data_IF_322098876738
#
_entry.id   IF_322098876738
#
_cell.length_a   1.000
_cell.length_b   1.000
_cell.length_c   1.000
_cell.angle_alpha   90.00
_cell.angle_beta   90.00
_cell.angle_gamma   90.00
#
_symmetry.space_group_name_H-M   'P 1'
#
loop_
_entity.id
_entity.type
_entity.pdbx_description
1 polymer ?
#
# COMPACT_ATOMS: atom_id res chain seq x y z
N UNK A 1 11.74 13.29 24.73
CA UNK A 1 10.53 12.44 24.25
C UNK A 1 9.19 12.84 24.96
N UNK A 2 7.86 13.43 24.98
CA UNK A 2 6.89 14.24 26.06
C UNK A 2 6.10 12.85 25.41
N UNK A 3 5.77 11.98 26.71
CA UNK A 3 4.59 11.17 27.08
C UNK A 3 3.23 12.01 26.91
N UNK A 4 2.60 12.33 26.27
CA UNK A 4 1.53 12.53 26.13
C UNK A 4 0.44 12.18 26.65
N UNK A 5 -0.06 11.58 27.82
CA UNK A 5 -1.18 10.96 28.16
C UNK A 5 -2.90 11.40 27.44
N UNK A 6 -2.99 10.49 26.62
CA UNK A 6 -4.33 10.70 25.74
C UNK A 6 -5.23 10.37 26.60
N UNK A 7 -6.31 11.20 27.48
CA UNK A 7 -7.28 10.34 27.50
C UNK A 7 -8.30 10.90 26.00
N UNK A 8 -8.55 9.57 25.37
CA UNK A 8 -9.72 9.65 24.18
C UNK A 8 -11.12 10.02 24.74
N UNK A 9 -11.98 10.24 24.35
CA UNK A 9 -12.97 10.36 24.86
C UNK A 9 -13.78 9.42 24.56
N UNK A 10 -14.75 9.24 25.76
CA UNK A 10 -15.70 8.03 26.12
C UNK A 10 -16.36 7.05 24.57
N UNK A 11 -16.63 7.90 24.33
CA UNK A 11 -17.55 7.95 22.68
C UNK A 11 -16.68 7.59 21.51
N UNK A 12 -15.12 8.39 21.35
CA UNK A 12 -13.90 7.76 20.90
C UNK A 12 -13.62 6.39 21.06
N UNK A 13 -13.67 6.17 22.00
CA UNK A 13 -12.86 4.49 22.64
C UNK A 13 -13.95 3.55 22.34
N UNK A 14 -15.66 3.83 22.79
CA UNK A 14 -16.41 2.93 22.16
C UNK A 14 -16.84 2.52 20.85
N UNK A 15 -16.40 3.80 19.76
CA UNK A 15 -16.12 3.94 18.19
C UNK A 15 -15.34 3.22 17.93
N UNK A 16 -14.26 3.39 18.51
CA UNK A 16 -12.51 2.68 17.82
C UNK A 16 -13.06 1.03 18.15
N UNK A 17 -13.36 0.76 19.40
CA UNK A 17 -13.57 -0.58 19.81
C UNK A 17 -14.46 -1.12 18.71
N UNK A 18 -15.82 -0.80 18.67
CA UNK A 18 -17.11 -1.45 17.61
C UNK A 18 -15.86 -1.60 15.72
N UNK A 19 -15.00 -0.70 15.99
CA UNK A 19 -14.51 -0.59 14.50
C UNK A 19 -13.38 -2.18 14.66
N UNK A 20 -12.62 -2.17 15.73
CA UNK A 20 -11.59 -3.50 15.75
C UNK A 20 -12.05 -4.62 15.96
N UNK A 21 -13.20 -4.67 16.93
CA UNK A 21 -14.20 -5.98 17.15
C UNK A 21 -14.55 -6.33 15.81
N UNK A 22 -15.26 -6.04 14.74
CA UNK A 22 -15.98 -5.80 13.48
C UNK A 22 -14.73 -5.83 12.38
N UNK A 23 -13.61 -5.88 12.51
CA UNK A 23 -12.55 -6.18 11.58
C UNK A 23 -11.99 -8.09 12.05
N UNK A 24 -11.82 -7.65 13.56
CA UNK A 24 -11.82 -9.17 13.42
C UNK A 24 -13.05 -10.06 12.97
N UNK A 25 -13.85 -9.83 13.51
CA UNK A 25 -14.63 -10.44 12.66
C UNK A 25 -14.66 -10.69 11.02
N UNK A 26 -14.26 -9.78 10.65
CA UNK A 26 -13.88 -9.82 8.99
C UNK A 26 -13.09 -10.76 8.86
N UNK A 27 -11.86 -11.05 9.76
CA UNK A 27 -10.90 -12.07 9.55
C UNK A 27 -11.26 -13.25 10.09
N UNK A 28 -12.61 -13.87 10.80
CA UNK A 28 -12.82 -14.89 11.17
C UNK A 28 -13.59 -16.00 10.26
N UNK A 29 -14.27 -14.91 9.17
CA UNK A 29 -15.27 -15.49 8.65
C UNK A 29 -14.86 -16.79 7.42
N UNK A 30 -13.81 -16.71 7.04
CA UNK A 30 -13.66 -17.16 5.69
C UNK A 30 -13.32 -19.05 5.43
N UNK A 31 -14.39 -19.36 4.41
CA UNK A 31 -13.98 -20.52 3.71
C UNK A 31 -13.15 -19.83 2.39
N UNK A 32 -11.79 -20.56 2.06
CA UNK A 32 -11.38 -20.75 1.05
C UNK A 32 -9.75 -19.37 1.14
N UNK A 33 -10.03 -19.04 2.52
CA UNK A 33 -8.47 -18.33 2.55
C UNK A 33 -7.66 -18.92 3.66
N UNK A 34 -6.10 -18.85 3.46
CA UNK A 34 -5.28 -19.15 4.64
C UNK A 34 -6.05 -18.73 6.24
N UNK A 35 -6.07 -19.56 7.53
CA UNK A 35 -6.54 -19.09 8.64
C UNK A 35 -5.65 -17.64 8.75
N UNK A 36 -6.21 -16.84 9.15
CA UNK A 36 -5.93 -14.80 9.85
C UNK A 36 -5.89 -14.39 8.73
N UNK A 37 -5.84 -15.01 7.44
CA UNK A 37 -5.71 -14.02 6.43
C UNK A 37 -7.11 -13.34 5.75
N UNK A 38 -7.08 -12.06 6.32
CA UNK A 38 -8.03 -11.25 5.74
C UNK A 38 -8.63 -11.50 4.34
N UNK A 39 -9.89 -11.60 4.22
CA UNK A 39 -11.31 -11.61 2.90
C UNK A 39 -10.38 -10.21 2.05
N UNK A 40 -10.17 -10.75 0.67
CA UNK A 40 -10.26 -9.84 -0.41
C UNK A 40 -10.90 -10.26 -1.36
N UNK A 41 -11.49 -9.69 -2.65
CA UNK A 41 -12.60 -10.08 -3.80
C UNK A 41 -11.51 -8.90 -4.91
N UNK A 42 -11.23 -9.60 -5.78
CA UNK A 42 -10.53 -9.35 -7.32
C UNK A 42 -12.28 -9.23 -7.85
N UNK A 43 -11.95 -8.02 -8.66
CA UNK A 43 -13.30 -7.43 -9.22
C UNK A 43 -12.48 -7.14 -10.43
N UNK A 44 -13.32 -7.77 -11.67
CA UNK A 44 -12.80 -7.45 -13.39
C UNK A 44 -13.30 -5.75 -13.46
N UNK A 45 -12.36 -5.10 -13.66
CA UNK A 45 -13.12 -3.75 -13.85
C UNK A 45 -13.71 -3.04 -14.72
N UNK A 46 -13.60 -4.24 -16.14
CA UNK A 46 -14.72 -4.00 -17.39
C UNK A 46 -16.36 -4.31 -17.09
N UNK A 47 -16.13 -5.58 -16.32
CA UNK A 47 -17.29 -5.89 -15.61
C UNK A 47 -17.51 -6.44 -14.52
N UNK A 48 -18.02 -5.63 -13.55
CA UNK A 48 -18.06 -5.05 -12.35
C UNK A 48 -18.99 -6.55 -11.22
N UNK A 49 -19.82 -6.61 -12.17
CA UNK A 49 -20.23 -8.09 -12.17
C UNK A 49 -19.31 -9.47 -11.56
N UNK A 50 -18.35 -9.20 -12.11
CA UNK A 50 -17.14 -10.43 -12.25
C UNK A 50 -16.32 -10.33 -11.24
N UNK A 51 -16.77 -10.51 -9.91
CA UNK A 51 -16.29 -10.77 -8.70
C UNK A 51 -15.31 -12.04 -8.39
N UNK A 52 -14.40 -12.56 -7.99
CA UNK A 52 -13.84 -13.76 -7.73
C UNK A 52 -13.23 -13.44 -5.87
N UNK A 53 -13.41 -14.40 -5.16
CA UNK A 53 -12.31 -14.48 -4.18
C UNK A 53 -10.80 -14.51 -4.12
N UNK A 54 -10.03 -13.66 -3.68
CA UNK A 54 -8.41 -13.47 -4.34
C UNK A 54 -7.67 -13.49 -2.81
N UNK A 55 -7.01 -15.19 -2.73
CA UNK A 55 -6.97 -15.09 -0.88
C UNK A 55 -4.76 -14.65 -1.11
N UNK A 56 -4.83 -13.29 -0.87
CA UNK A 56 -3.37 -12.48 -0.79
C UNK A 56 -3.32 -12.33 0.42
N UNK A 57 -1.63 -12.04 0.41
CA UNK A 57 -1.29 -11.60 1.66
C UNK A 57 -0.93 -9.94 1.92
N UNK A 58 -1.56 -9.44 0.89
CA UNK A 58 -1.32 -8.07 0.80
C UNK A 58 -1.87 -6.88 1.79
N UNK A 59 -3.16 -7.05 1.99
CA UNK A 59 -4.19 -6.63 2.67
C UNK A 59 -4.06 -7.16 4.34
N UNK A 60 -3.62 -8.19 4.55
CA UNK A 60 -3.07 -8.98 5.73
C UNK A 60 -1.78 -7.87 6.36
N UNK A 61 -1.21 -7.68 5.55
CA UNK A 61 -0.02 -6.89 5.86
C UNK A 61 -0.17 -5.45 6.45
N UNK A 62 -0.97 -4.33 5.15
CA UNK A 62 -1.82 -3.81 4.92
C UNK A 62 -2.27 -3.48 6.68
N UNK A 63 -3.21 -4.41 7.03
CA UNK A 63 -4.00 -3.75 8.36
C UNK A 63 -2.92 -4.60 9.67
N UNK A 64 -2.52 -5.45 9.58
CA UNK A 64 -1.19 -5.30 10.73
C UNK A 64 -0.46 -3.96 11.15
N UNK A 65 -0.09 -3.69 10.18
CA UNK A 65 0.91 -2.83 10.06
C UNK A 65 0.08 -1.10 10.42
N UNK A 66 -1.04 -1.08 9.52
CA UNK A 66 -1.87 0.34 10.18
C UNK A 66 -2.10 -0.11 11.71
N UNK A 67 -2.51 -1.10 12.33
CA UNK A 67 -3.16 -1.36 13.50
C UNK A 67 -2.03 -1.29 14.50
N UNK A 68 -0.78 -1.91 14.08
CA UNK A 68 0.20 -2.11 15.24
C UNK A 68 1.15 -0.21 14.97
N UNK A 69 0.97 0.54 14.12
CA UNK A 69 1.55 1.58 13.99
C UNK A 69 0.80 2.74 15.73
N UNK A 70 -0.43 2.56 15.71
CA UNK A 70 -1.30 3.18 16.42
C UNK A 70 -1.84 2.19 17.90
N UNK A 71 -1.20 1.10 18.15
CA UNK A 71 -1.61 0.28 19.72
C UNK A 71 -1.05 0.90 20.79
N UNK A 72 0.01 1.44 20.89
CA UNK A 72 0.33 1.84 22.12
C UNK A 72 -1.13 3.25 22.67
N UNK A 73 -1.05 3.57 21.54
CA UNK A 73 -2.04 4.64 22.08
C UNK A 73 -3.51 4.17 22.44
N UNK A 74 -3.69 2.56 22.04
CA UNK A 74 -5.24 1.88 22.58
C UNK A 74 -5.10 1.96 24.18
N UNK A 75 -6.71 1.59 24.21
CA UNK A 75 -6.93 0.90 25.68
C UNK A 75 -6.66 -0.25 25.75
N UNK A 76 -5.76 -0.65 26.85
CA UNK A 76 -5.95 -2.39 27.04
C UNK A 76 -7.28 -3.41 26.43
N UNK A 77 -7.63 -3.09 26.32
CA UNK A 77 -8.76 -3.44 25.27
C UNK A 77 -9.26 -3.90 24.46
N UNK A 78 -8.53 -2.76 23.62
CA UNK A 78 -8.82 -2.53 22.26
C UNK A 78 -6.96 -3.29 22.04
N UNK A 79 -6.53 -2.66 22.47
CA UNK A 79 -4.68 -3.65 22.65
C UNK A 79 -4.98 -5.19 22.50
N UNK A 80 -6.04 -5.92 23.24
CA UNK A 80 -5.45 -7.03 23.38
C UNK A 80 -6.68 -7.64 21.92
N UNK A 81 -7.51 -7.00 21.59
CA UNK A 81 -8.16 -7.45 20.05
C UNK A 81 -6.71 -7.44 18.99
N UNK A 82 -6.33 -6.22 19.03
CA UNK A 82 -5.26 -5.84 17.64
C UNK A 82 -4.30 -6.58 17.87
N UNK A 83 -3.68 -7.51 18.98
CA UNK A 83 -2.80 -7.95 19.41
C UNK A 83 -3.45 -9.73 18.86
N UNK A 84 -4.72 -9.92 18.42
CA UNK A 84 -5.28 -11.26 18.32
C UNK A 84 -4.97 -11.28 16.91
N UNK A 85 -5.77 -9.93 15.86
CA UNK A 85 -5.75 -9.59 14.90
C UNK A 85 -4.56 -10.04 14.55
N UNK A 86 -3.51 -9.34 15.25
CA UNK A 86 -1.48 -9.30 14.63
C UNK A 86 -1.45 -11.03 14.63
N UNK A 87 -1.78 -11.44 15.60
CA UNK A 87 -1.41 -12.86 15.94
C UNK A 87 -2.05 -14.17 15.19
N UNK A 88 -3.24 -13.92 14.67
CA UNK A 88 -3.73 -14.81 13.80
C UNK A 88 -2.74 -14.01 11.61
N UNK A 89 -3.39 -12.77 11.96
CA UNK A 89 -3.17 -12.33 10.69
C UNK A 89 -1.40 -12.87 10.27
N UNK A 90 -0.62 -12.72 10.92
CA UNK A 90 0.83 -13.64 10.56
C UNK A 90 1.26 -14.72 10.76
N UNK A 91 0.32 -15.45 11.52
CA UNK A 91 0.43 -16.94 11.59
C UNK A 91 0.37 -17.95 10.46
N UNK A 92 0.06 -17.50 9.19
CA UNK A 92 -0.32 -17.85 7.97
C UNK A 92 0.82 -17.20 6.94
N UNK A 93 1.91 -16.06 7.11
CA UNK A 93 2.25 -15.82 6.13
C UNK A 93 3.28 -15.99 5.55
N UNK A 94 3.95 -17.31 5.91
CA UNK A 94 5.08 -18.36 5.88
C UNK A 94 4.72 -19.31 4.60
N UNK A 95 3.47 -19.09 4.02
CA UNK A 95 2.93 -19.61 2.91
C UNK A 95 3.46 -18.78 1.50
N UNK A 96 2.94 -17.41 1.92
CA UNK A 96 3.22 -16.81 0.79
C UNK A 96 4.75 -16.28 0.58
N UNK A 97 5.77 -17.01 1.52
CA UNK A 97 7.28 -16.49 1.62
C UNK A 97 8.22 -17.20 0.48
N UNK A 98 9.42 -16.23 -0.18
CA UNK A 98 9.66 -17.17 -1.35
C UNK A 98 10.26 -18.43 -1.06
N UNK A 99 10.33 -19.37 -2.19
CA UNK A 99 10.94 -21.06 -1.93
C UNK A 99 12.00 -21.24 -2.11
N UNK A 100 13.05 -19.86 -2.60
CA UNK A 100 14.33 -20.59 -3.12
C UNK A 100 14.88 -19.80 -2.21
N UNK A 101 14.45 -19.51 -0.41
CA UNK A 101 15.50 -19.07 0.79
C UNK A 101 15.22 -17.34 0.81
N UNK A 102 15.24 -16.77 -0.50
CA UNK A 102 15.08 -15.20 0.03
C UNK A 102 14.11 -14.89 0.90
N UNK A 103 14.49 -13.68 1.69
CA UNK A 103 13.40 -13.25 2.84
C UNK A 103 12.22 -12.43 1.95
N UNK A 104 12.09 -12.63 0.96
CA UNK A 104 10.84 -12.10 0.26
C UNK A 104 9.77 -12.50 0.10
N UNK A 105 8.21 -12.10 -0.25
CA UNK A 105 7.42 -12.47 0.04
C UNK A 105 6.69 -12.15 -1.80
N UNK A 106 5.73 -13.46 -1.87
CA UNK A 106 4.58 -13.05 -3.27
C UNK A 106 2.72 -12.83 -2.56
N UNK A 107 2.50 -11.96 -3.64
CA UNK A 107 1.01 -11.85 -3.51
C UNK A 107 0.28 -12.95 -3.41
N UNK A 108 0.58 -13.85 -3.99
CA UNK A 108 -0.44 -15.24 -3.99
C UNK A 108 0.64 -16.43 -2.87
N UNK A 109 0.22 -17.37 -2.42
CA UNK A 109 0.43 -18.28 -1.87
C UNK A 109 1.77 -18.80 -3.26
N UNK A 110 2.68 -19.43 -2.41
CA UNK A 110 4.11 -19.72 -3.35
C UNK A 110 3.74 -21.42 -2.87
N UNK A 111 2.96 -22.10 -2.35
CA UNK A 111 2.82 -23.37 -2.38
C UNK A 111 1.94 -24.05 -3.65
N UNK A 112 0.93 -23.20 -3.59
CA UNK A 112 0.00 -23.36 -4.94
C UNK A 112 0.03 -22.29 -6.14
N UNK A 113 1.15 -22.08 -6.58
CA UNK A 113 1.41 -21.41 -7.68
C UNK A 113 0.14 -20.49 -8.50
N UNK A 114 -0.22 -19.16 -8.65
CA UNK A 114 -0.93 -18.82 -9.49
C UNK A 114 -0.59 -18.11 -10.36
N UNK A 115 -1.28 -18.11 -11.43
CA UNK A 115 -0.77 -16.87 -12.89
C UNK A 115 -1.92 -16.37 -12.92
N UNK A 116 -1.11 -15.43 -13.17
CA UNK A 116 -1.77 -14.08 -14.36
C UNK A 116 -3.31 -14.24 -14.71
N UNK A 117 -4.16 -13.75 -14.05
CA UNK A 117 -5.51 -13.49 -14.32
C UNK A 117 -6.04 -13.93 -15.89
N UNK A 118 -4.85 -12.84 -16.81
CA UNK A 118 -5.06 -13.09 -18.18
C UNK A 118 -4.19 -13.61 -18.73
N UNK A 119 -3.13 -14.67 -18.16
CA UNK A 119 -1.84 -14.68 -19.05
C UNK A 119 -3.24 -15.99 -19.56
N UNK A 120 -2.92 -16.09 -21.18
CA UNK A 120 -3.51 -17.19 -21.38
C UNK A 120 -3.88 -18.55 -21.25
N UNK A 121 -4.84 -19.15 -21.87
CA UNK A 121 -4.96 -20.56 -21.19
C UNK A 121 -3.53 -21.81 -21.58
N UNK A 122 -3.05 -21.23 -22.46
CA UNK A 122 -1.43 -22.22 -22.81
C UNK A 122 -0.40 -21.74 -21.15
N UNK A 123 -0.60 -20.46 -20.37
CA UNK A 123 -0.10 -20.36 -19.50
C UNK A 123 -0.26 -20.88 -17.83
N UNK A 124 -1.24 -21.89 -18.08
CA UNK A 124 -1.56 -23.13 -17.29
C UNK A 124 -0.69 -24.13 -17.00
N UNK A 125 -0.06 -24.23 -18.48
CA UNK A 125 1.14 -25.33 -18.22
C UNK A 125 2.29 -24.83 -17.72
N UNK A 126 2.77 -23.41 -18.16
CA UNK A 126 3.96 -22.98 -17.72
C UNK A 126 4.46 -22.47 -16.26
N UNK A 127 4.67 -22.87 -16.00
CA UNK A 127 5.01 -22.93 -13.63
C UNK A 127 6.09 -21.32 -14.07
N UNK A 128 6.88 -21.16 -15.06
CA UNK A 128 7.55 -19.56 -15.27
C UNK A 128 6.83 -18.84 -15.44
N UNK A 129 5.87 -18.73 -15.49
CA UNK A 129 4.41 -17.60 -15.32
C UNK A 129 3.76 -17.32 -14.40
N UNK A 130 4.45 -18.04 -13.24
CA UNK A 130 3.37 -17.97 -11.60
C UNK A 130 4.18 -15.79 -11.06
N UNK A 131 3.14 -15.75 -10.31
CA UNK A 131 3.65 -14.19 -10.10
C UNK A 131 5.32 -14.10 -9.25
N UNK A 132 6.51 -13.48 -9.62
CA UNK A 132 7.36 -13.30 -8.57
C UNK A 132 7.06 -12.66 -7.48
N UNK A 133 8.10 -13.12 -6.40
CA UNK A 133 7.81 -11.90 -5.39
C UNK A 133 8.11 -10.13 -5.71
N UNK A 134 7.36 -9.79 -5.02
CA UNK A 134 7.55 -8.22 -4.88
C UNK A 134 7.91 -7.40 -4.12
N UNK A 135 8.37 -6.14 -4.57
CA UNK A 135 8.92 -4.88 -3.29
C UNK A 135 7.84 -4.49 -2.55
N UNK A 136 6.57 -4.66 -2.67
CA UNK A 136 5.49 -4.10 -2.24
C UNK A 136 4.90 -5.14 -0.98
N UNK A 137 5.07 -6.38 -1.31
CA UNK A 137 4.35 -7.37 -0.21
C UNK A 137 5.37 -6.95 0.84
N UNK A 138 6.70 -7.69 0.06
CA UNK A 138 8.18 -8.20 0.92
C UNK A 138 8.06 -7.08 1.97
N UNK A 139 8.36 -5.64 1.55
CA UNK A 139 7.90 -4.49 2.68
C UNK A 139 7.33 -4.58 3.92
N UNK A 140 6.32 -4.58 3.12
CA UNK A 140 4.53 -4.23 4.04
C UNK A 140 4.65 -5.45 5.08
N UNK A 141 5.12 -6.55 4.48
CA UNK A 141 4.99 -7.91 5.79
C UNK A 141 5.83 -8.02 6.28
N UNK A 142 7.53 -7.52 5.91
CA UNK A 142 8.87 -7.54 6.76
C UNK A 142 8.29 -6.46 7.92
N UNK A 143 7.98 -4.98 7.49
CA UNK A 143 7.38 -3.94 8.58
C UNK A 143 6.47 -4.23 9.32
N UNK A 144 5.04 -5.16 8.99
CA UNK A 144 4.23 -5.64 9.98
C UNK A 144 4.87 -7.14 11.41
N UNK A 145 5.51 -7.46 10.44
CA UNK A 145 6.27 -8.37 11.20
C UNK A 145 7.48 -8.04 12.31
N UNK A 146 7.90 -6.61 12.39
CA UNK A 146 8.70 -5.84 12.90
C UNK A 146 10.35 -6.69 13.10
N UNK A 147 10.45 -7.05 11.83
CA UNK A 147 11.74 -7.65 11.92
C UNK A 147 13.07 -7.14 12.41
N UNK A 148 14.06 -7.78 12.64
CA UNK A 148 15.19 -7.07 13.29
C UNK A 148 15.89 -5.88 11.92
N UNK A 149 16.72 -5.11 12.00
CA UNK A 149 17.61 -4.45 11.23
C UNK A 149 18.32 -5.00 10.66
N UNK A 150 19.32 -5.78 10.78
CA UNK A 150 19.51 -6.71 9.94
C UNK A 150 19.03 -7.26 9.15
N UNK A 151 17.97 -8.34 9.55
CA UNK A 151 17.28 -8.46 8.68
C UNK A 151 16.53 -7.86 7.30
N UNK A 152 16.55 -6.59 7.89
CA UNK A 152 15.63 -5.64 6.73
C UNK A 152 16.93 -5.02 6.04
N UNK A 153 17.99 -5.08 6.41
CA UNK A 153 19.29 -4.84 5.49
C UNK A 153 19.08 -5.27 4.33
N UNK A 154 19.34 -6.71 4.72
CA UNK A 154 19.55 -7.50 3.93
C UNK A 154 18.63 -7.96 2.41
N UNK A 155 17.50 -7.88 2.78
CA UNK A 155 16.47 -7.53 1.71
C UNK A 155 16.90 -6.32 1.22
N UNK A 156 17.10 -5.40 1.79
CA UNK A 156 17.19 -3.71 0.95
C UNK A 156 18.43 -3.96 -0.01
N UNK A 157 19.33 -4.60 0.70
CA UNK A 157 20.78 -5.15 -0.70
C UNK A 157 20.15 -6.18 -1.78
N UNK A 158 19.24 -6.89 -1.32
CA UNK A 158 18.45 -7.66 -2.32
C UNK A 158 17.74 -6.75 -3.69
N UNK A 159 17.05 -5.77 -3.04
CA UNK A 159 16.54 -4.94 -3.75
C UNK A 159 17.79 -4.22 -5.02
N UNK A 160 18.43 -3.45 -4.21
CA UNK A 160 19.47 -3.19 -5.02
C UNK A 160 19.84 -3.90 -6.28
N UNK A 161 19.76 -4.78 -6.40
CA UNK A 161 19.97 -5.94 -7.47
C UNK A 161 19.32 -5.66 -8.15
N UNK A 162 18.00 -5.29 -8.12
CA UNK A 162 16.63 -5.23 -9.34
C UNK A 162 16.52 -3.82 -9.38
N UNK A 163 17.20 -2.93 -9.37
CA UNK A 163 16.94 -1.70 -9.62
C UNK A 163 17.25 -1.38 -11.24
N UNK A 164 16.57 -0.57 -11.67
CA UNK A 164 16.67 -0.07 -12.90
C UNK A 164 18.14 0.27 -13.89
N UNK A 165 18.34 -0.48 -14.86
CA UNK A 165 19.83 -0.74 -15.37
C UNK A 165 21.01 -1.04 -14.75
N UNK A 166 20.58 -2.09 -13.37
CA UNK A 166 21.24 -3.34 -13.03
C UNK A 166 21.51 -4.61 -13.93
N UNK A 167 20.24 -5.15 -13.93
CA UNK A 167 19.84 -6.32 -14.96
C UNK A 167 19.22 -6.01 -16.14
N UNK A 168 18.19 -5.28 -16.49
CA UNK A 168 17.75 -4.80 -17.93
C UNK A 168 17.52 -3.03 -17.68
N UNK A 169 17.14 -2.31 -17.96
CA UNK A 169 16.55 -1.31 -18.29
C UNK A 169 15.00 -1.33 -18.69
N UNK A 170 14.77 -0.10 -18.20
CA UNK A 170 12.96 -0.12 -18.35
C UNK A 170 12.70 0.39 -19.43
N UNK A 171 11.37 -0.21 -19.79
CA UNK A 171 10.91 0.15 -21.35
C UNK A 171 9.26 1.11 -21.45
N UNK A 172 9.22 1.07 -20.36
CA UNK A 172 7.05 1.74 -19.94
C UNK A 172 7.56 2.83 -19.36
N UNK A 173 8.64 3.71 -19.09
CA UNK A 173 8.27 4.75 -18.37
C UNK A 173 8.39 6.23 -18.92
N UNK A 174 8.56 7.34 -18.52
CA UNK A 174 8.42 8.40 -19.03
C UNK A 174 9.66 8.61 -19.29
N UNK A 175 10.03 9.55 -20.40
CA UNK A 175 11.55 9.79 -20.58
C UNK A 175 12.03 10.89 -19.45
N UNK A 176 11.88 11.04 -18.72
CA UNK A 176 12.72 11.73 -17.52
C UNK A 176 13.43 10.71 -16.21
N UNK A 177 12.31 9.48 -16.83
CA UNK A 177 12.68 8.30 -15.88
C UNK A 177 13.25 7.25 -16.29
N UNK A 178 13.34 6.91 -17.54
CA UNK A 178 14.49 5.79 -18.37
C UNK A 178 15.82 5.73 -18.06
N UNK A 179 16.63 6.54 -17.42
CA UNK A 179 17.66 6.55 -16.85
C UNK A 179 17.94 6.68 -15.24
N UNK A 180 16.81 6.43 -14.50
CA UNK A 180 17.20 6.76 -13.49
C UNK A 180 17.49 5.10 -12.64
N UNK A 181 18.24 4.78 -11.50
CA UNK A 181 18.33 3.42 -11.02
C UNK A 181 17.62 3.32 -10.04
N UNK A 182 16.40 3.72 -10.23
CA UNK A 182 14.99 3.62 -9.44
C UNK A 182 14.88 2.22 -9.22
N UNK A 183 14.17 1.78 -7.74
CA UNK A 183 13.51 0.15 -7.63
C UNK A 183 12.74 -0.21 -8.75
N UNK A 184 12.65 -1.27 -9.04
CA UNK A 184 11.65 -2.23 -9.75
C UNK A 184 10.86 -2.61 -8.81
N UNK A 185 8.95 -2.71 -9.61
CA UNK A 185 8.37 -3.48 -8.48
C UNK A 185 8.57 -5.01 -8.53
N UNK A 186 9.13 -5.71 -8.99
CA UNK A 186 9.33 -7.01 -9.12
C UNK A 186 10.90 -7.59 -8.68
N UNK A 187 11.43 -8.66 -7.52
CA UNK A 187 12.09 -9.40 -7.75
C UNK A 187 12.71 -10.38 -8.70
N UNK A 188 12.26 -10.36 -9.73
CA UNK A 188 12.05 -11.55 -10.80
C UNK A 188 13.36 -11.10 -12.43
N UNK A 189 13.86 -12.12 -12.27
CA UNK A 189 15.03 -11.41 -14.09
C UNK A 189 14.19 -11.81 -14.83
N UNK A 190 13.10 -12.54 -15.07
CA UNK A 190 11.78 -12.67 -16.47
C UNK A 190 11.03 -11.51 -16.51
N UNK A 191 10.47 -10.76 -15.14
CA UNK A 191 9.76 -9.56 -15.21
C UNK A 191 9.99 -8.56 -15.84
N UNK A 192 9.94 -7.68 -16.17
CA UNK A 192 10.28 -5.92 -17.24
C UNK A 192 10.44 -5.34 -15.90
N UNK A 193 11.52 -4.82 -15.83
CA UNK A 193 11.81 -3.38 -14.96
C UNK A 193 10.13 -3.08 -15.34
N UNK A 194 9.54 -2.75 -14.05
CA UNK A 194 8.18 -1.20 -13.91
C UNK A 194 8.45 -0.71 -12.55
N UNK A 195 8.05 0.53 -12.78
CA UNK A 195 7.92 1.16 -11.81
C UNK A 195 6.87 1.31 -11.37
N UNK A 196 6.37 1.52 -10.01
CA UNK A 196 5.06 2.13 -9.25
C UNK A 196 5.78 2.89 -8.30
N UNK A 197 5.00 4.24 -8.44
CA UNK A 197 5.27 4.84 -7.41
C UNK A 197 4.76 4.60 -6.16
N UNK A 198 3.69 4.12 -5.48
CA UNK A 198 3.35 3.98 -4.37
C UNK A 198 3.96 3.06 -4.04
N UNK A 199 4.67 1.97 -4.69
CA UNK A 199 5.69 0.48 -4.18
C UNK A 199 6.90 1.34 -4.19
N UNK A 200 7.43 2.25 -4.72
CA UNK A 200 8.45 3.24 -4.45
C UNK A 200 8.33 4.11 -2.76
N UNK A 201 7.20 4.88 -2.47
CA UNK A 201 6.91 5.42 -1.26
C UNK A 201 7.06 4.05 -0.30
N UNK A 202 6.12 3.07 -0.92
CA UNK A 202 6.33 1.97 0.62
C UNK A 202 7.92 1.51 0.90
N UNK A 203 8.80 1.31 -0.07
CA UNK A 203 10.07 0.88 0.13
C UNK A 203 10.83 1.76 0.89
N UNK A 204 10.88 2.72 0.85
CA UNK A 204 11.69 3.83 0.91
C UNK A 204 11.16 4.65 2.52
N UNK A 205 9.61 4.08 2.67
CA UNK A 205 9.22 3.98 3.89
C UNK A 205 10.12 3.31 5.24
N UNK A 206 9.82 1.81 4.68
CA UNK A 206 10.47 0.62 5.34
C UNK A 206 12.28 0.78 5.45
N UNK A 207 12.87 1.61 4.02
CA UNK A 207 14.17 2.33 4.57
C UNK A 207 14.34 3.15 5.46
N UNK A 208 13.30 4.22 5.53
CA UNK A 208 13.45 4.98 6.79
C UNK A 208 13.05 4.56 8.18
N UNK A 209 11.79 3.50 8.17
CA UNK A 209 11.42 2.94 9.51
C UNK A 209 12.75 2.43 10.35
N UNK A 210 13.73 1.33 9.45
CA UNK A 210 14.69 1.03 9.79
C UNK A 210 15.93 1.69 10.19
N UNK A 211 15.81 2.85 9.56
CA UNK A 211 17.46 3.56 9.08
C UNK A 211 18.21 2.98 8.77
N UNK A 212 17.90 2.36 7.45
CA UNK A 212 18.92 1.72 6.60
C UNK A 212 19.92 2.39 5.92
N UNK A 213 20.81 2.31 5.60
CA UNK A 213 21.89 2.72 4.94
C UNK A 213 21.11 3.21 3.35
N UNK A 214 21.31 4.70 3.50
CA UNK A 214 20.64 5.26 2.20
C UNK A 214 21.32 4.90 0.75
N UNK A 215 20.99 4.68 -0.08
CA UNK A 215 21.58 3.93 -1.60
C UNK A 215 21.44 5.01 -3.04
N UNK A 216 22.14 4.67 -3.58
CA UNK A 216 21.80 5.40 -5.08
C UNK A 216 20.88 5.46 -5.41
N UNK A 217 19.89 4.16 -5.39
CA UNK A 217 18.79 3.32 -5.59
C UNK A 217 17.81 3.81 -5.01
N UNK A 218 18.13 4.56 -3.49
CA UNK A 218 16.87 5.20 -2.45
C UNK A 218 16.59 6.52 -3.07
N UNK A 219 18.04 7.35 -3.32
CA UNK A 219 17.44 8.34 -4.34
C UNK A 219 16.74 8.75 -5.69
N UNK A 220 17.29 7.84 -6.42
CA UNK A 220 16.73 7.98 -7.87
C UNK A 220 15.42 7.75 -7.69
N UNK A 221 14.85 6.68 -6.53
CA UNK A 221 13.42 6.13 -6.23
C UNK A 221 12.67 7.81 -5.86
N UNK A 222 13.42 8.31 -4.75
CA UNK A 222 13.05 9.31 -4.24
C UNK A 222 13.04 10.86 -5.03
N UNK A 223 13.96 10.98 -6.37
CA UNK A 223 13.84 11.88 -7.27
C UNK A 223 12.52 11.51 -8.41
N UNK A 224 12.40 10.32 -8.72
CA UNK A 224 11.23 9.92 -9.68
C UNK A 224 9.95 10.02 -9.11
N UNK A 225 9.47 9.88 -7.62
CA UNK A 225 8.88 10.51 -6.83
C UNK A 225 8.52 12.73 -6.70
N UNK A 226 9.61 13.10 -6.44
CA UNK A 226 9.35 14.45 -6.29
C UNK A 226 9.08 15.00 -7.93
N UNK A 227 9.82 14.27 -8.79
CA UNK A 227 9.57 14.46 -10.03
C UNK A 227 8.28 14.68 -10.57
N UNK A 228 7.45 13.48 -10.12
CA UNK A 228 6.16 13.23 -10.93
C UNK A 228 5.20 14.35 -9.73
N UNK A 229 5.77 14.62 -8.38
CA UNK A 229 4.73 15.67 -8.07
C UNK A 229 4.76 17.15 -8.31
N UNK A 230 6.14 17.34 -8.83
CA UNK A 230 6.80 18.84 -9.32
C UNK A 230 5.57 18.85 -10.65
N UNK A 231 5.70 18.12 -11.24
CA UNK A 231 4.80 17.61 -12.58
C UNK A 231 3.30 17.53 -12.42
N UNK A 232 2.84 16.92 -11.60
CA UNK A 232 1.82 16.68 -11.06
C UNK A 232 1.29 15.61 -11.94
N UNK A 233 1.85 14.58 -12.26
CA UNK A 233 1.89 13.53 -13.04
C UNK A 233 0.96 12.30 -11.52
N UNK A 234 1.17 12.22 -10.40
CA UNK A 234 0.49 11.60 -9.43
C UNK A 234 -0.92 11.84 -9.62
N UNK A 235 -1.35 12.81 -10.28
CA UNK A 235 -2.64 13.44 -10.17
C UNK A 235 -3.31 13.07 -12.08
N UNK A 236 -2.30 13.49 -12.62
CA UNK A 236 -2.92 14.05 -14.56
C UNK A 236 -2.46 12.80 -15.34
N UNK A 237 -1.33 11.70 -14.91
CA UNK A 237 -1.05 10.42 -14.95
C UNK A 237 -1.00 9.66 -13.95
N UNK A 238 -1.95 9.20 -13.26
CA UNK A 238 -1.63 8.02 -11.85
C UNK A 238 -1.45 6.95 -12.52
N UNK A 239 -2.77 5.95 -13.40
CA UNK A 239 -2.57 4.81 -14.24
C UNK A 239 -1.05 4.93 -15.05
N UNK A 240 -0.40 5.62 -15.14
CA UNK A 240 0.78 5.49 -15.81
C UNK A 240 2.15 5.69 -15.02
N UNK A 241 1.96 6.43 -13.94
CA UNK A 241 3.16 6.66 -12.74
C UNK A 241 3.08 5.68 -11.61
N UNK A 242 1.68 5.31 -11.25
CA UNK A 242 1.46 4.10 -10.24
C UNK A 242 0.39 3.72 -10.80
N UNK A 243 0.54 2.41 -11.91
CA UNK A 243 0.10 1.43 -12.05
C UNK A 243 -0.91 0.89 -11.63
N UNK A 244 -0.16 -0.07 -10.41
CA UNK A 244 -0.91 -0.96 -9.13
C UNK A 244 -1.41 -0.09 -8.43
N UNK A 245 -1.49 1.33 -8.41
CA UNK A 245 -2.36 2.29 -7.27
C UNK A 245 -2.92 3.22 -8.03
N UNK A 246 -3.20 3.40 -8.67
CA UNK A 246 -3.79 4.19 -10.22
C UNK A 246 -4.68 5.14 -9.74
N UNK A 247 -4.98 5.74 -8.92
CA UNK A 247 -6.02 6.34 -7.98
C UNK A 247 -5.20 7.64 -7.07
N UNK A 248 -5.07 9.16 -7.58
CA UNK A 248 -4.64 10.25 -6.78
C UNK A 248 -4.47 10.21 -5.82
N UNK A 249 -5.99 9.89 -4.52
CA UNK A 249 -5.54 9.70 -3.69
C UNK A 249 -5.08 8.74 -2.59
N UNK A 250 -4.98 7.34 -3.70
CA UNK A 250 -4.24 6.44 -3.01
C UNK A 250 -2.82 7.03 -2.77
N UNK A 251 -2.17 7.59 -4.07
CA UNK A 251 -0.91 8.13 -4.51
C UNK A 251 -0.43 8.78 -3.16
N UNK A 252 -1.86 10.15 -2.93
CA UNK A 252 -1.11 10.99 -1.89
C UNK A 252 -1.23 10.22 -0.56
N UNK A 253 -2.02 9.41 -0.44
CA UNK A 253 -2.16 8.67 1.43
C UNK A 253 -0.52 7.73 1.07
N UNK A 254 -0.01 6.87 0.31
CA UNK A 254 1.04 6.30 0.22
C UNK A 254 2.77 7.60 0.34
N UNK A 255 2.50 8.87 -0.43
CA UNK A 255 3.17 9.65 -0.33
C UNK A 255 3.22 10.42 1.30
N UNK A 256 2.10 10.64 1.91
CA UNK A 256 1.86 10.59 3.25
C UNK A 256 2.47 10.06 4.25
N UNK A 257 2.50 8.28 4.12
CA UNK A 257 3.11 7.43 4.90
C UNK A 257 4.73 7.95 4.52
N UNK A 258 5.42 7.99 3.80
CA UNK A 258 6.62 8.00 3.94
C UNK A 258 6.81 9.49 4.52
N UNK A 259 6.00 10.36 4.52
CA UNK A 259 6.66 11.71 5.53
C UNK A 259 6.36 11.42 6.49
N UNK A 260 5.78 10.28 7.10
CA UNK A 260 5.66 9.87 8.46
C UNK A 260 6.47 8.93 9.06
N UNK A 261 7.60 7.93 7.66
CA UNK A 261 8.14 6.95 8.16
C UNK A 261 9.53 7.04 9.15
N UNK A 262 9.98 6.76 10.19
CA UNK A 262 11.23 6.68 10.62
C UNK A 262 11.90 8.29 10.65
N UNK A 263 13.07 7.78 9.79
CA UNK A 263 14.29 8.96 10.00
C UNK A 263 13.72 9.98 8.52
N UNK A 264 13.92 11.11 8.96
CA UNK A 264 13.69 12.02 7.45
C UNK A 264 14.52 12.86 6.90
N UNK A 265 15.67 12.62 7.20
CA UNK A 265 16.57 13.46 6.98
C UNK A 265 17.35 12.78 5.69
N UNK A 266 16.82 11.95 4.79
CA UNK A 266 17.50 11.89 3.34
C UNK A 266 15.84 11.94 2.39
N UNK A 267 14.89 12.53 3.02
CA UNK A 267 13.78 13.22 2.16
C UNK A 267 13.45 14.33 1.87
N UNK A 268 14.40 15.45 2.94
CA UNK A 268 13.66 16.59 2.53
C UNK A 268 13.27 17.38 1.43
N UNK A 269 13.89 17.09 0.54
CA UNK A 269 13.43 17.36 -1.09
C UNK A 269 11.97 17.14 -1.18
N UNK A 270 11.27 15.93 -0.44
CA UNK A 270 9.97 15.74 -0.70
C UNK A 270 9.51 16.47 0.35
N UNK A 271 9.78 16.67 1.75
CA UNK A 271 9.26 17.54 3.13
C UNK A 271 8.88 18.92 2.06
N UNK A 272 10.02 19.99 1.75
CA UNK A 272 9.50 21.02 1.14
C UNK A 272 8.61 20.76 0.19
N UNK A 273 7.76 19.47 -0.68
CA UNK A 273 6.70 19.79 -1.16
C UNK A 273 5.35 19.60 -0.68
N UNK A 274 5.29 19.59 0.88
CA UNK A 274 3.90 19.17 1.93
C UNK A 274 3.08 20.42 1.47
N UNK A 275 3.72 21.94 0.86
CA UNK A 275 2.10 23.09 0.75
C UNK A 275 1.83 22.56 -0.38
N UNK A 276 2.75 22.17 -1.72
CA UNK A 276 2.11 21.85 -2.83
C UNK A 276 0.89 20.32 -2.91
N UNK A 277 1.51 19.76 -1.83
CA UNK A 277 1.03 18.61 -1.52
C UNK A 277 -0.25 18.76 -1.03
N UNK A 278 -0.51 19.82 -0.35
CA UNK A 278 -1.74 20.06 0.90
C UNK A 278 -2.93 20.88 -0.33
N UNK A 279 -2.36 21.85 -0.79
CA UNK A 279 -3.04 22.97 -1.87
C UNK A 279 -3.90 21.28 -3.18
N UNK A 280 -3.07 20.52 -3.34
CA UNK A 280 -3.76 19.23 -4.49
C UNK A 280 -4.53 18.50 -3.51
N UNK A 281 -4.36 18.06 -2.55
CA UNK A 281 -5.12 17.02 -1.26
C UNK A 281 -6.62 17.81 -1.32
N UNK A 282 -6.66 19.28 -0.91
CA UNK A 282 -7.69 20.39 -0.82
C UNK A 282 -8.66 20.42 -2.08
N UNK A 283 -7.61 20.07 -3.19
CA UNK A 283 -8.81 20.53 -4.45
C UNK A 283 -9.38 18.88 -4.76
N UNK A 284 -8.60 17.68 -4.10
CA UNK A 284 -8.79 16.54 -4.68
C UNK A 284 -10.24 15.94 -3.56
N UNK A 285 -10.19 16.61 -2.15
CA UNK A 285 -11.40 16.27 -1.10
C UNK A 285 -12.53 17.31 -1.63
N UNK A 286 -12.13 18.36 -2.49
CA UNK A 286 -13.62 19.44 -2.44
C UNK A 286 -14.42 19.21 -3.89
N UNK A 287 -13.96 17.61 -4.66
CA UNK A 287 -14.35 17.24 -6.12
C UNK A 287 -14.83 15.65 -5.41
N UNK A 288 -14.41 15.40 -4.23
CA UNK A 288 -14.89 13.19 -3.93
C UNK A 288 -16.12 13.10 -3.18
N UNK A 289 -16.34 11.91 -4.06
CA UNK A 289 -17.75 11.69 -3.48
C UNK A 289 -17.66 10.32 -2.99
N UNK A 290 -16.99 9.58 -2.68
CA UNK A 290 -16.71 8.42 -2.34
C UNK A 290 -15.96 8.68 -0.89
N UNK A 291 -16.68 8.01 0.26
CA UNK A 291 -16.72 7.67 1.56
C UNK A 291 -14.99 7.66 1.87
N UNK A 292 -14.83 6.69 1.12
CA UNK A 292 -13.03 6.05 1.38
C UNK A 292 -12.06 6.70 0.87
N UNK A 293 -11.88 7.27 -0.75
CA UNK A 293 -11.84 8.31 -1.17
C UNK A 293 -11.37 9.94 -0.13
N UNK A 294 -12.37 10.38 0.48
CA UNK A 294 -12.26 11.07 1.58
C UNK A 294 -11.24 11.15 2.96
N UNK A 295 -11.59 9.72 3.26
CA UNK A 295 -10.64 8.97 4.24
C UNK A 295 -9.21 9.27 3.86
N UNK A 296 -9.09 9.09 2.73
CA UNK A 296 -7.53 8.84 2.57
C UNK A 296 -7.34 9.87 1.89
N UNK A 297 -7.25 11.18 1.45
CA UNK A 297 -7.21 12.33 1.63
C UNK A 297 -7.30 13.24 2.42
N UNK A 298 -8.25 12.80 3.41
CA UNK A 298 -8.30 13.53 5.00
C UNK A 298 -6.97 13.12 5.21
N UNK A 299 -6.13 11.73 5.67
CA UNK A 299 -5.72 11.23 6.70
C UNK A 299 -4.28 11.97 5.56
N UNK A 300 -4.12 11.70 4.69
CA UNK A 300 -2.71 12.60 3.80
C UNK A 300 -2.82 14.08 4.23
N UNK A 301 -4.49 14.66 4.07
CA UNK A 301 -3.90 15.98 4.26
C UNK A 301 -3.33 16.50 6.12
N UNK A 302 -3.79 15.90 6.87
CA UNK A 302 -2.81 15.89 8.29
C UNK A 302 -1.50 15.83 8.06
N UNK A 303 -1.02 14.71 7.19
CA UNK A 303 0.22 14.59 7.48
C UNK A 303 1.17 15.20 6.71
N UNK A 304 0.47 16.61 5.69
CA UNK A 304 0.96 17.53 4.50
C UNK A 304 1.24 18.78 5.32
N UNK A 305 0.22 18.90 6.91
CA UNK A 305 0.54 19.67 7.65
C UNK A 305 -0.82 20.41 7.37
N UNK A 306 -2.17 20.14 7.10
CA UNK A 306 -3.32 20.77 7.16
C UNK A 306 -4.11 19.97 8.26
N UNK A 307 -4.66 21.16 8.95
CA UNK A 307 -5.64 21.09 9.96
C UNK A 307 -6.57 19.66 9.68
N UNK A 308 -6.74 19.13 10.76
CA UNK A 308 -7.64 17.54 10.61
C UNK A 308 -9.09 18.11 10.69
N UNK A 309 -9.80 17.41 9.46
CA UNK A 309 -11.33 17.88 9.01
C UNK A 309 -12.44 17.00 9.94
N UNK A 310 -12.71 17.90 10.93
CA UNK A 310 -13.35 17.17 12.16
C UNK A 310 -15.34 17.07 11.96
N UNK A 311 -15.42 16.42 11.21
CA UNK A 311 -16.62 16.33 10.87
C UNK A 311 -17.44 15.92 12.13
N UNK A 312 -19.02 16.81 12.29
CA UNK A 312 -19.49 16.52 13.70
C UNK A 312 -20.33 15.26 13.15
N UNK A 313 -20.43 14.59 12.21
CA UNK A 313 -21.23 13.05 12.18
C UNK A 313 -19.88 12.23 11.90
N UNK A 314 -19.87 11.26 12.51
CA UNK A 314 -19.40 9.73 12.45
C UNK A 314 -19.12 9.21 11.17
N UNK A 315 -18.48 9.34 10.31
CA UNK A 315 -18.34 8.40 8.76
C UNK A 315 -19.07 7.55 9.22
N UNK A 316 -19.94 7.40 8.11
CA UNK A 316 -20.65 6.31 8.21
C UNK A 316 -19.75 4.59 7.85
N UNK A 317 -19.95 3.96 8.40
CA UNK A 317 -19.43 2.91 8.55
C UNK A 317 -19.45 1.85 7.64
N UNK A 318 -20.87 1.64 7.65
CA UNK A 318 -21.43 1.01 6.53
C UNK A 318 -21.14 1.02 5.14
N UNK A 319 -21.22 2.32 4.95
CA UNK A 319 -20.76 2.94 3.35
C UNK A 319 -19.40 3.32 3.21
N UNK A 320 -18.49 3.05 4.03
CA UNK A 320 -16.74 2.64 3.78
C UNK A 320 -16.40 1.52 3.66
N UNK A 321 -16.99 0.87 4.64
CA UNK A 321 -16.55 -0.80 4.98
C UNK A 321 -16.98 -1.39 3.28
N UNK A 322 -18.62 -0.91 2.70
CA UNK A 322 -18.74 -1.11 1.43
C UNK A 322 -18.67 -0.54 0.03
N UNK A 323 -17.33 0.02 0.33
CA UNK A 323 -16.69 1.16 -0.58
C UNK A 323 -16.63 0.34 -1.66
N UNK A 324 -16.56 0.69 -2.88
CA UNK A 324 -16.15 0.21 -4.42
C UNK A 324 -14.89 0.83 -4.85
N UNK A 325 -14.47 1.91 -3.66
CA UNK A 325 -12.94 2.37 -4.46
C UNK A 325 -11.95 1.14 -4.25
N UNK A 326 -11.03 1.28 -4.99
CA UNK A 326 -9.89 0.16 -5.37
C UNK A 326 -9.14 0.93 -4.59
N UNK A 327 -8.19 0.19 -3.40
CA UNK A 327 -6.83 0.78 -2.98
C UNK A 327 -5.82 0.27 -4.21
N UNK A 328 -6.23 -0.98 -4.15
CA UNK A 328 -5.04 -1.76 -5.19
C UNK A 328 -5.62 -2.18 -6.04
N UNK A 329 -4.97 -2.04 -7.88
CA UNK A 329 -5.32 -1.98 -9.10
C UNK A 329 -4.33 -2.94 -9.53
N UNK A 330 -4.55 -4.09 -10.09
CA UNK A 330 -3.71 -5.34 -11.22
C UNK A 330 -3.70 -4.49 -12.49
N UNK A 331 -3.21 -3.06 -12.87
CA UNK A 331 -2.65 -3.13 -14.03
C UNK A 331 -2.03 -3.81 -15.33
N UNK A 332 -2.58 -4.41 -15.77
CA UNK A 332 -1.81 -5.65 -16.95
C UNK A 332 -1.03 -4.70 -17.85
N UNK A 333 -1.76 -3.87 -18.39
CA UNK A 333 -0.92 -3.12 -19.47
C UNK A 333 0.18 -2.11 -18.95
N UNK A 334 1.18 -2.41 -17.56
CA UNK A 334 1.72 -1.86 -16.89
C UNK A 334 3.13 -2.38 -17.55
N UNK A 335 3.31 -3.87 -17.71
CA UNK A 335 4.09 -4.45 -18.36
C UNK A 335 4.73 -4.12 -19.80
N UNK A 336 3.61 -3.24 -20.70
CA UNK A 336 3.50 -3.41 -21.88
C UNK A 336 4.78 -2.03 -22.17
N UNK A 337 5.94 -1.89 -23.21
CA UNK A 337 6.18 -0.92 -23.70
C UNK A 337 5.55 0.62 -23.62
N UNK A 338 6.13 1.81 -23.74
CA UNK A 338 5.42 2.93 -22.98
C UNK A 338 4.34 3.33 -24.32
N UNK A 339 4.91 3.56 -25.48
CA UNK A 339 3.80 3.74 -26.58
C UNK A 339 2.68 3.11 -26.34
N UNK A 340 1.99 1.29 -25.77
CA UNK A 340 1.37 0.73 -25.75
C UNK A 340 0.82 1.24 -24.48
N UNK A 341 1.19 0.97 -23.49
CA UNK A 341 1.27 1.42 -22.20
C UNK A 341 0.30 2.00 -21.95
N UNK A 342 0.39 3.69 -22.34
CA UNK A 342 -0.09 5.02 -21.99
C UNK A 342 -2.04 4.97 -23.04
N UNK A 343 -2.14 3.97 -23.63
CA UNK A 343 -3.82 3.87 -24.24
C UNK A 343 -4.12 2.70 -23.12
N UNK A 344 -3.33 1.52 -22.99
CA UNK A 344 -4.07 0.62 -22.56
C UNK A 344 -3.81 0.82 -20.92
N UNK A 345 -3.32 1.63 -20.52
CA UNK A 345 -3.39 1.80 -18.76
C UNK A 345 -4.67 2.12 -18.41
N UNK A 346 -4.96 3.14 -19.08
CA UNK A 346 -6.39 3.97 -18.99
C UNK A 346 -7.91 2.34 -19.20
N UNK A 347 -7.77 1.88 -19.87
CA UNK A 347 -8.67 0.87 -20.18
C UNK A 347 -9.28 -0.26 -18.89
N UNK A 348 -10.21 -0.02 -19.02
CA UNK A 348 -11.15 -0.77 -17.75
C UNK A 348 -10.85 -2.36 -18.11
N UNK A 349 -10.40 -3.03 -19.55
CA UNK A 349 -10.40 -4.42 -19.83
C UNK A 349 -8.83 -5.29 -19.42
N UNK A 350 -7.82 -3.96 -19.05
CA UNK A 350 -6.51 -4.09 -18.35
C UNK A 350 -6.64 -4.25 -17.30
N UNK A 351 -7.48 -3.80 -16.46
CA UNK A 351 -7.05 -3.95 -14.82
C UNK A 351 -8.34 -5.16 -14.06
N UNK A 352 -7.83 -5.23 -13.13
CA UNK A 352 -8.58 -5.72 -11.81
C UNK A 352 -8.23 -4.63 -10.42
N UNK A 353 -9.84 -4.62 -10.10
CA UNK A 353 -9.58 -3.83 -8.67
C UNK A 353 -9.88 -4.69 -7.56
N UNK A 354 -8.96 -4.77 -6.79
CA UNK A 354 -9.16 -5.39 -5.46
C UNK A 354 -9.79 -4.73 -4.29
N UNK A 355 -10.24 -5.50 -3.71
CA UNK A 355 -11.19 -4.90 -2.59
C UNK A 355 -11.05 -5.74 -1.22
N UNK A 356 -11.24 -5.08 -0.42
CA UNK A 356 -11.04 -5.75 1.28
C UNK A 356 -11.86 -4.81 2.22
N UNK A 357 -12.71 -4.97 2.88
CA UNK A 357 -13.91 -4.37 3.73
C UNK A 357 -12.90 -4.18 4.77
N UNK A 358 -12.23 -5.28 5.41
CA UNK A 358 -11.42 -4.91 6.58
C UNK A 358 -10.52 -3.63 6.60
N UNK A 359 -9.83 -3.56 5.50
CA UNK A 359 -8.90 -3.15 5.09
C UNK A 359 -9.30 -1.25 5.15
N UNK A 360 -10.67 -1.06 4.24
CA UNK A 360 -11.49 -0.06 4.41
C UNK A 360 -11.77 0.61 6.00
N UNK A 361 -11.73 -0.42 6.84
CA UNK A 361 -12.20 0.02 7.91
C UNK A 361 -10.74 0.27 8.98
N UNK A 362 -9.79 -0.73 8.73
CA UNK A 362 -8.78 0.04 9.21
C UNK A 362 -8.15 1.22 8.87
N UNK A 363 -8.53 1.92 7.45
CA UNK A 363 -8.25 3.23 7.00
C UNK A 363 -9.12 4.10 7.98
N UNK A 364 -9.97 3.89 7.76
CA UNK A 364 -11.56 4.74 8.76
C UNK A 364 -10.42 4.73 10.22
N UNK A 365 -10.29 3.77 10.59
CA UNK A 365 -9.75 3.76 12.27
C UNK A 365 -8.64 4.75 12.22
N UNK A 366 -7.63 4.32 11.28
CA UNK A 366 -5.99 5.34 11.32
C UNK A 366 -6.67 6.88 11.02
N UNK A 367 -7.24 7.02 10.28
CA UNK A 367 -7.86 8.40 9.84
C UNK A 367 -8.61 9.17 11.31
N UNK A 368 -9.30 8.17 11.80
CA UNK A 368 -10.07 9.02 13.51
C UNK A 368 -8.87 9.66 14.37
N UNK A 369 -7.97 8.89 14.67
CA UNK A 369 -6.71 8.73 15.47
C UNK A 369 -5.94 10.03 14.54
N UNK A 370 -5.73 10.24 13.43
CA UNK A 370 -4.89 11.35 12.63
C UNK A 370 -5.74 12.87 13.04
N UNK A 371 -7.05 12.00 13.14
CA UNK A 371 -8.14 13.58 13.13
C UNK A 371 -8.97 14.19 14.37
N UNK A 372 -8.38 13.42 15.22
CA UNK A 372 -9.40 13.56 16.63
C UNK A 372 -8.04 14.39 17.50
N UNK A 373 -8.50 15.76 18.08
CA UNK A 373 -7.23 16.12 18.63
C UNK A 373 -7.13 15.16 19.89
N UNK A 374 -5.83 15.34 19.69
CA UNK A 374 -5.22 14.33 21.69
C UNK A 374 -5.33 16.29 22.50
N UNK A 375 -6.78 15.71 23.03
CA UNK A 375 -7.05 17.13 24.44
C UNK A 375 -5.65 16.87 25.25
N UNK A 376 -4.99 18.04 25.44
CA UNK A 376 -3.87 18.18 26.11
C UNK A 376 -4.37 18.49 27.51
#
# INVERSE_FOLDING_TARGET
>A
MVVRGNTQSSTDTIWSYQILTKIQALQQTNTGFPPGIFPSTRVYAYNKNNSKNDPNVFFTGLIVHTLKKYHKLCTPYQQRIINQIVKDGLSSVGVFKNKSGRDTYNFWRTDTPQIFPNAGWLNKFDKSQSLPDDFDDSVILLWAQEVTKERAAVVHDTMQLYANTKVKSIKNSLPAFKNLPAYSTWFGKKMPIDFDMAVLCNVLSFVNAYDLQWTASDSASLQLITTAIDNKWHVTKADFIAPHYAKPAVIMYHIARLLTAGNQQNIQTLIALKPILLKQTDSLLANSKDPLENVLLSSARVHFGGIPIITSQTPDQAAIEQSKYPFFIANMASMLPSPVKRPLSKLAFAKFEYRCPAYNLALLWENRYLCVPLHK
#
